data_IF_240473164020
#
_entry.id   IF_240473164020
#
_cell.length_a   1.000
_cell.length_b   1.000
_cell.length_c   1.000
_cell.angle_alpha   90.00
_cell.angle_beta   90.00
_cell.angle_gamma   90.00
#
_symmetry.space_group_name_H-M   'P 1'
#
loop_
_entity.id
_entity.type
_entity.pdbx_description
1 polymer ?
#
# COMPACT_ATOMS: atom_id res chain seq x y z
N UNK A 1 9.95 15.85 -2.41
CA UNK A 1 8.71 15.69 -2.23
C UNK A 1 8.62 13.89 -2.34
N UNK A 2 7.91 13.08 -1.60
CA UNK A 2 8.11 11.48 -1.94
C UNK A 2 6.84 11.76 -3.08
N UNK A 3 6.91 10.84 -4.21
CA UNK A 3 6.28 10.89 -5.11
C UNK A 3 4.82 9.08 -4.96
N UNK A 4 4.01 9.03 -5.29
CA UNK A 4 2.92 8.20 -5.14
C UNK A 4 3.79 6.79 -5.47
N UNK A 5 4.56 6.44 -6.06
CA UNK A 5 5.63 5.44 -6.48
C UNK A 5 6.54 5.11 -5.43
N UNK A 6 7.07 6.28 -4.70
CA UNK A 6 7.62 5.95 -3.69
C UNK A 6 7.15 5.35 -2.10
N UNK A 7 5.67 5.89 -1.96
CA UNK A 7 4.60 5.64 -1.12
C UNK A 7 4.84 3.94 -1.53
N UNK A 8 3.93 3.62 -2.80
CA UNK A 8 3.74 2.43 -2.87
C UNK A 8 4.92 1.38 -2.79
N UNK A 9 6.22 0.92 -3.26
CA UNK A 9 7.19 0.82 -3.15
C UNK A 9 7.77 0.51 -1.62
N UNK A 10 7.18 1.43 -0.19
CA UNK A 10 7.71 1.39 1.11
C UNK A 10 6.91 0.13 0.93
N UNK A 11 4.85 0.51 1.02
CA UNK A 11 4.55 -0.55 1.08
C UNK A 11 4.39 -2.02 0.52
N UNK A 12 4.38 -1.91 -1.05
CA UNK A 12 5.44 -2.91 -1.38
C UNK A 12 6.19 -4.15 -0.17
N UNK A 13 7.35 -3.25 -0.09
CA UNK A 13 8.75 -3.80 0.80
C UNK A 13 8.18 -3.81 2.09
N UNK A 14 7.29 -2.95 2.78
CA UNK A 14 6.85 -3.62 4.12
C UNK A 14 5.67 -4.93 4.32
N UNK A 15 5.21 -5.21 3.43
CA UNK A 15 4.34 -6.32 3.11
C UNK A 15 5.02 -7.25 2.84
N UNK A 16 6.66 -7.61 1.90
CA UNK A 16 7.26 -8.58 1.31
C UNK A 16 8.20 -9.04 2.69
N UNK A 17 8.46 -7.93 3.48
CA UNK A 17 9.34 -8.17 4.66
C UNK A 17 8.39 -9.45 5.74
N UNK A 18 7.13 -9.52 5.65
CA UNK A 18 5.99 -10.23 6.53
C UNK A 18 6.04 -11.53 6.07
N UNK A 19 6.63 -11.88 4.78
CA UNK A 19 6.53 -12.94 4.16
C UNK A 19 8.01 -14.05 4.05
N UNK A 20 8.31 -13.80 5.40
CA UNK A 20 9.51 -14.80 6.20
C UNK A 20 10.74 -14.70 5.38
N UNK A 21 10.94 -13.51 4.86
CA UNK A 21 11.96 -13.45 3.68
C UNK A 21 12.18 -14.23 2.36
N UNK A 22 10.64 -14.59 1.41
CA UNK A 22 10.54 -15.18 0.84
C UNK A 22 9.91 -13.64 -0.31
N UNK A 23 10.75 -13.55 -1.50
CA UNK A 23 9.59 -12.19 -2.34
C UNK A 23 8.51 -13.02 -2.98
N UNK A 24 7.48 -11.79 -2.70
CA UNK A 24 6.33 -11.65 -3.33
C UNK A 24 6.04 -11.14 -4.58
N UNK A 25 5.71 -11.96 -5.44
CA UNK A 25 5.83 -11.54 -6.93
C UNK A 25 4.64 -10.56 -7.39
N UNK A 26 4.97 -9.51 -8.14
CA UNK A 26 4.01 -8.25 -8.66
C UNK A 26 2.64 -8.54 -8.87
N UNK A 27 2.88 -10.27 -9.80
CA UNK A 27 1.09 -10.78 -10.09
C UNK A 27 0.29 -10.93 -8.22
N UNK A 28 1.36 -11.94 -7.77
CA UNK A 28 0.48 -12.43 -6.24
C UNK A 28 -0.06 -11.15 -5.30
N UNK A 29 1.17 -9.69 -5.40
CA UNK A 29 0.38 -8.62 -4.85
C UNK A 29 -0.66 -7.90 -5.31
N UNK A 30 -0.82 -8.04 -7.21
CA UNK A 30 -1.72 -7.09 -7.53
C UNK A 30 -3.15 -7.97 -7.24
N UNK A 31 -2.93 -9.38 -7.23
CA UNK A 31 -4.08 -10.62 -7.01
C UNK A 31 -4.54 -9.93 -5.59
N UNK A 32 -3.85 -10.06 -4.86
CA UNK A 32 -4.23 -9.61 -3.42
C UNK A 32 -4.91 -8.01 -3.03
N UNK A 33 -4.68 -6.98 -4.29
CA UNK A 33 -4.99 -5.82 -4.65
C UNK A 33 -6.57 -6.18 -5.16
N UNK A 34 -6.51 -7.26 -6.08
CA UNK A 34 -8.10 -7.19 -6.52
C UNK A 34 -7.51 -6.22 -8.60
N UNK A 35 -6.22 -5.87 -8.47
CA UNK A 35 -6.29 -5.35 -9.85
C UNK A 35 -5.73 -5.87 -10.67
N UNK A 36 -5.38 -5.70 -12.03
CA UNK A 36 -4.52 -6.35 -13.29
C UNK A 36 -3.06 -6.85 -12.80
N UNK A 37 -2.40 -7.18 -13.01
CA UNK A 37 -0.93 -6.72 -12.74
C UNK A 37 -0.25 -5.78 -13.57
N UNK A 38 -0.63 -5.06 -14.84
CA UNK A 38 -0.16 -4.18 -15.63
C UNK A 38 -0.26 -2.62 -14.78
N UNK A 39 -1.85 -3.08 -13.80
CA UNK A 39 -2.05 -1.86 -12.99
C UNK A 39 -1.09 -1.57 -12.23
N UNK A 40 -0.59 -3.22 -11.38
CA UNK A 40 0.40 -2.75 -10.33
C UNK A 40 1.45 -2.15 -11.01
N UNK A 41 2.03 -2.91 -11.86
CA UNK A 41 3.49 -2.57 -12.54
C UNK A 41 3.56 -0.95 -12.97
N UNK A 42 2.32 -0.49 -13.08
CA UNK A 42 2.55 0.85 -13.87
C UNK A 42 2.54 1.90 -12.34
N UNK A 43 1.92 1.24 -11.30
CA UNK A 43 2.00 2.25 -9.90
C UNK A 43 3.53 2.29 -9.68
N UNK A 44 4.04 1.02 -9.50
CA UNK A 44 5.47 0.87 -9.01
C UNK A 44 6.58 1.70 -9.79
N UNK A 45 6.34 1.70 -11.23
CA UNK A 45 7.25 2.46 -12.07
C UNK A 45 6.69 3.99 -12.04
N UNK A 46 5.45 4.35 -11.42
CA UNK A 46 4.83 5.79 -11.25
C UNK A 46 4.41 6.55 -12.58
N UNK A 47 4.23 4.90 -13.65
CA UNK A 47 3.57 5.93 -14.95
C UNK A 47 1.73 5.98 -14.50
N UNK A 48 0.99 5.57 -13.78
CA UNK A 48 0.04 5.72 -13.40
C UNK A 48 -0.36 5.76 -11.94
N UNK A 49 -1.01 6.98 -11.19
CA UNK A 49 -0.67 7.06 -9.81
C UNK A 49 -2.48 6.43 -9.38
N UNK A 50 -2.39 6.04 -8.67
CA UNK A 50 -3.70 6.26 -7.57
C UNK A 50 -3.55 7.21 -6.62
N UNK A 51 -4.58 8.41 -7.53
CA UNK A 51 -4.55 9.91 -6.52
C UNK A 51 -4.79 9.53 -5.26
N UNK A 52 -6.68 9.19 -4.90
CA UNK A 52 -6.40 8.92 -3.72
C UNK A 52 -5.84 8.38 -2.61
N UNK A 53 -4.92 7.22 -2.89
CA UNK A 53 -3.99 7.13 -2.46
C UNK A 53 -2.81 7.87 -1.76
N UNK A 54 -2.80 8.72 -2.41
CA UNK A 54 -1.98 9.91 -1.50
C UNK A 54 -2.66 10.78 -0.50
N UNK A 55 -4.17 10.92 -1.32
CA UNK A 55 -4.72 11.53 -0.11
C UNK A 55 -4.95 11.23 1.23
N UNK A 56 -5.19 9.68 1.03
CA UNK A 56 -5.31 8.67 2.37
C UNK A 56 -4.24 8.33 3.34
N UNK A 57 -2.78 8.50 2.53
CA UNK A 57 -1.60 8.54 3.26
C UNK A 57 -1.40 9.79 4.24
N UNK A 58 -1.92 10.86 3.38
CA UNK A 58 -1.39 12.34 3.93
C UNK A 58 -1.97 12.24 5.23
N UNK A 59 -3.57 11.77 5.13
CA UNK A 59 -4.27 11.62 6.09
C UNK A 59 -3.84 11.21 7.49
N UNK A 60 -3.57 9.81 7.45
CA UNK A 60 -2.82 8.82 8.03
C UNK A 60 -1.49 9.15 8.87
N UNK A 61 -0.83 10.18 7.81
CA UNK A 61 0.44 10.45 8.61
C UNK A 61 0.31 11.97 9.60
N UNK A 62 -0.85 12.52 9.77
CA UNK A 62 -1.01 13.58 10.32
C UNK A 62 -1.89 12.86 12.12
N UNK A 63 -1.86 11.32 12.17
CA UNK A 63 -2.47 11.20 13.24
C UNK A 63 -1.17 10.79 14.27
N UNK A 64 -1.34 10.85 15.55
CA UNK A 64 -0.24 10.43 15.97
C UNK A 64 -0.15 8.87 16.26
N UNK A 65 0.97 7.99 16.98
CA UNK A 65 1.25 6.86 16.57
C UNK A 65 -0.08 5.71 17.17
N UNK A 66 -0.12 5.85 18.60
CA UNK A 66 -1.59 5.07 18.57
C UNK A 66 -3.01 5.38 18.24
N UNK A 67 -2.70 6.40 17.53
CA UNK A 67 -4.45 6.66 16.81
C UNK A 67 -4.28 6.15 15.53
N UNK A 68 -3.04 6.48 14.58
CA UNK A 68 -2.52 5.36 13.66
C UNK A 68 -3.03 3.37 13.53
N UNK A 69 -3.08 3.31 15.00
CA UNK A 69 -3.14 1.74 15.05
C UNK A 69 -4.41 1.52 15.44
N UNK A 70 -5.18 2.73 15.99
CA UNK A 70 -6.49 2.42 16.51
C UNK A 70 -7.40 2.18 14.65
N UNK A 71 -6.94 3.46 14.11
CA UNK A 71 -7.46 3.59 13.13
C UNK A 71 -7.53 2.95 11.90
N UNK A 72 -5.91 2.14 11.84
CA UNK A 72 -5.74 1.00 10.93
C UNK A 72 -6.52 -0.71 11.28
N UNK A 73 -6.43 0.02 12.27
CA UNK A 73 -7.31 -1.55 12.90
C UNK A 73 -9.08 -1.35 12.90
N UNK A 74 -9.39 -0.26 12.33
CA UNK A 74 -10.73 0.00 12.13
C UNK A 74 -11.12 -0.26 10.91
N UNK A 75 -10.16 0.48 9.73
CA UNK A 75 -10.12 0.02 8.53
C UNK A 75 -9.77 -1.28 7.99
N UNK A 76 -9.05 -2.00 8.49
CA UNK A 76 -9.09 -3.54 8.56
C UNK A 76 -10.21 -4.00 9.10
N UNK A 77 -11.26 -4.14 9.43
CA UNK A 77 -12.19 -4.25 9.98
C UNK A 77 -13.57 -4.08 9.08
N UNK A 78 -13.56 -3.12 8.52
CA UNK A 78 -14.43 -2.09 7.11
C UNK A 78 -13.89 -3.12 6.27
N UNK A 79 -12.70 -3.13 5.86
CA UNK A 79 -12.29 -4.13 4.65
C UNK A 79 -12.70 -5.15 4.60
N UNK A 80 -12.48 -5.70 5.88
CA UNK A 80 -12.79 -7.33 6.09
C UNK A 80 -11.36 -8.33 5.83
N UNK A 81 -11.03 -7.55 6.24
CA UNK A 81 -8.94 -8.08 6.14
C UNK A 81 -8.71 -9.02 7.83
#
# INVERSE_FOLDING_TARGET
MAEISDIFNILHNAVESKNLGKKISQSQMADKLGVPMRTYQDWKLGITKPQAALAVCKMLCQLDEDEVLYTLKKLKKALGE
#
